data_IF_720342130057
#
_entry.id   IF_720342130057
#
_cell.length_a   1.000
_cell.length_b   1.000
_cell.length_c   1.000
_cell.angle_alpha   90.00
_cell.angle_beta   90.00
_cell.angle_gamma   90.00
#
_symmetry.space_group_name_H-M   'P 1'
#
loop_
_entity.id
_entity.type
_entity.pdbx_description
1 polymer ?
#
# COMPACT_ATOMS: atom_id res chain seq x y z
N UNK A 1 14.88 -7.57 -19.88
CA UNK A 1 16.12 -6.82 -19.53
C UNK A 1 16.95 -5.73 -19.79
N UNK A 2 18.02 -6.13 -20.22
CA UNK A 2 19.17 -5.67 -20.86
C UNK A 2 18.77 -4.73 -22.18
N UNK A 3 17.80 -5.45 -22.80
CA UNK A 3 17.12 -4.34 -23.69
C UNK A 3 16.70 -3.04 -23.54
N UNK A 4 16.19 -3.07 -22.11
CA UNK A 4 14.92 -2.05 -22.07
C UNK A 4 16.16 -1.16 -20.97
N UNK A 5 16.88 -1.81 -20.49
CA UNK A 5 18.54 -0.74 -19.69
C UNK A 5 18.91 0.01 -20.55
N UNK A 6 18.86 -0.36 -21.66
CA UNK A 6 20.17 0.08 -22.77
C UNK A 6 18.95 1.45 -23.43
N UNK A 7 17.71 0.63 -23.63
CA UNK A 7 16.77 2.16 -24.28
C UNK A 7 16.67 3.21 -23.00
N UNK A 8 16.85 2.84 -21.61
CA UNK A 8 16.62 3.65 -20.46
C UNK A 8 17.93 5.20 -20.85
N UNK A 9 19.12 4.43 -20.76
CA UNK A 9 20.68 4.73 -20.85
C UNK A 9 20.63 5.52 -22.61
N UNK A 10 20.21 5.59 -23.40
CA UNK A 10 20.02 6.04 -24.65
C UNK A 10 19.24 7.37 -24.41
N UNK A 11 17.85 7.65 -23.97
CA UNK A 11 17.09 8.15 -23.63
C UNK A 11 17.83 8.85 -22.64
N UNK A 12 18.05 8.89 -21.46
CA UNK A 12 18.81 9.44 -20.29
C UNK A 12 20.10 10.41 -21.11
N UNK A 13 20.94 9.67 -21.94
CA UNK A 13 22.25 10.02 -22.58
C UNK A 13 22.16 11.59 -23.36
N UNK A 14 20.74 11.92 -23.61
CA UNK A 14 19.89 12.97 -24.44
C UNK A 14 19.82 14.04 -23.52
N UNK A 15 19.96 13.25 -22.00
CA UNK A 15 19.26 15.26 -20.93
C UNK A 15 20.63 15.79 -21.13
N UNK A 16 20.50 16.97 -20.99
CA UNK A 16 21.42 17.99 -20.46
C UNK A 16 21.72 17.76 -19.12
N UNK A 17 22.72 18.49 -18.82
CA UNK A 17 23.51 18.19 -17.15
C UNK A 17 22.78 18.54 -16.29
N UNK A 18 22.29 19.50 -16.40
CA UNK A 18 21.38 20.42 -15.72
C UNK A 18 19.91 19.70 -15.12
N UNK A 19 19.23 18.85 -16.45
CA UNK A 19 18.30 17.78 -16.24
C UNK A 19 18.56 16.47 -15.70
N UNK A 20 19.47 16.38 -15.85
CA UNK A 20 20.35 14.76 -14.98
C UNK A 20 20.33 15.06 -12.91
N UNK A 21 20.58 16.02 -12.85
CA UNK A 21 20.81 16.72 -11.39
C UNK A 21 19.29 17.06 -11.59
N UNK A 22 18.50 17.62 -12.12
CA UNK A 22 17.06 18.00 -11.16
C UNK A 22 16.68 16.31 -10.82
N UNK A 23 16.42 15.43 -11.96
CA UNK A 23 16.27 13.95 -12.55
C UNK A 23 16.49 13.35 -10.87
N UNK A 24 17.94 13.43 -10.57
CA UNK A 24 18.63 12.89 -8.97
C UNK A 24 18.00 13.12 -8.06
N UNK A 25 17.81 14.46 -7.74
CA UNK A 25 16.87 15.15 -7.20
C UNK A 25 15.53 14.92 -7.11
N UNK A 26 14.55 14.96 -8.30
CA UNK A 26 13.33 14.45 -8.00
C UNK A 26 13.15 13.24 -7.72
N UNK A 27 13.80 11.90 -8.40
CA UNK A 27 13.44 10.63 -8.30
C UNK A 27 13.35 10.26 -6.80
N UNK A 28 14.47 10.65 -5.80
CA UNK A 28 14.66 10.05 -4.99
C UNK A 28 12.88 10.41 -3.73
N UNK A 29 12.24 11.95 -4.00
CA UNK A 29 11.62 12.52 -3.78
C UNK A 29 10.40 11.45 -3.96
N UNK A 30 9.98 11.28 -5.74
CA UNK A 30 9.14 10.39 -6.00
C UNK A 30 8.98 8.86 -5.84
N UNK A 31 10.13 8.53 -5.56
CA UNK A 31 10.15 6.75 -4.51
C UNK A 31 9.82 7.10 -3.55
N UNK A 32 10.18 7.84 -2.73
CA UNK A 32 9.79 8.45 -1.16
C UNK A 32 8.15 8.77 -1.18
N UNK A 33 7.78 9.23 -1.87
CA UNK A 33 6.22 9.61 -1.62
C UNK A 33 5.20 8.88 -2.71
N UNK A 34 6.05 7.43 -2.88
CA UNK A 34 5.60 6.37 -3.09
C UNK A 34 5.12 5.36 -2.52
N UNK A 35 6.07 5.61 -0.99
CA UNK A 35 6.15 4.66 0.38
C UNK A 35 3.89 5.12 0.53
N UNK A 36 3.77 3.20 0.29
CA UNK A 36 2.54 3.34 0.87
C UNK A 36 2.15 3.47 2.39
N UNK A 37 1.58 4.48 2.43
CA UNK A 37 1.03 4.91 3.90
C UNK A 37 0.55 3.36 4.49
N UNK A 38 1.49 3.21 5.56
CA UNK A 38 1.43 1.78 6.52
C UNK A 38 0.51 2.34 7.71
N UNK A 39 -0.40 1.70 7.92
CA UNK A 39 -0.98 1.37 8.69
C UNK A 39 0.11 1.12 10.18
N UNK A 40 0.08 1.70 11.42
CA UNK A 40 0.61 1.41 12.40
C UNK A 40 -0.18 0.23 13.26
N UNK A 41 -1.70 0.04 13.25
CA UNK A 41 -2.40 -0.84 13.72
C UNK A 41 -3.79 -0.82 13.72
N UNK A 42 -4.13 -2.16 13.47
CA UNK A 42 -5.55 -2.12 13.26
C UNK A 42 -6.37 -3.05 14.66
N UNK A 43 -7.43 -2.13 14.45
CA UNK A 43 -8.25 -2.60 16.00
C UNK A 43 -9.49 -3.36 15.17
N UNK A 44 -9.83 -4.39 15.35
CA UNK A 44 -11.00 -4.74 15.18
C UNK A 44 -12.23 -4.75 16.10
N UNK A 45 -13.08 -4.37 16.07
CA UNK A 45 -14.77 -4.41 16.63
C UNK A 45 -15.80 -4.96 16.25
N UNK A 46 -16.78 -5.36 17.36
CA UNK A 46 -18.01 -5.40 16.80
C UNK A 46 -19.08 -5.61 16.04
N UNK A 47 -18.13 -3.41 15.46
CA UNK A 47 -19.33 -2.90 14.65
C UNK A 47 -18.34 -2.53 13.07
N UNK A 48 -16.87 -2.91 12.95
CA UNK A 48 -16.16 -2.71 12.01
C UNK A 48 -14.94 -2.41 12.27
N UNK A 49 -13.59 -2.20 11.29
CA UNK A 49 -12.75 -2.42 11.76
C UNK A 49 -12.09 -0.34 11.54
N UNK A 50 -11.04 -0.19 12.75
CA UNK A 50 -10.33 0.37 12.71
C UNK A 50 -9.45 0.40 12.65
N UNK A 51 -8.80 1.31 11.93
CA UNK A 51 -7.24 1.71 10.78
C UNK A 51 -6.40 2.63 11.77
N UNK A 52 -5.61 2.23 12.56
CA UNK A 52 -4.43 3.58 13.15
C UNK A 52 -3.17 3.62 12.50
N UNK A 53 -3.17 4.92 11.94
CA UNK A 53 -1.69 5.46 11.24
C UNK A 53 -2.16 6.71 11.61
N UNK A 54 -1.34 7.66 10.15
CA UNK A 54 -1.31 9.27 10.18
C UNK A 54 -2.69 9.63 10.46
N UNK A 55 -3.91 8.92 10.50
CA UNK A 55 -4.93 9.47 10.61
C UNK A 55 -5.89 7.60 10.77
N UNK A 56 -6.63 8.06 11.81
CA UNK A 56 -7.43 6.87 12.78
C UNK A 56 -9.18 7.18 11.40
N UNK A 57 -8.97 5.92 11.22
CA UNK A 57 -10.46 5.44 10.37
C UNK A 57 -11.27 4.67 10.81
N UNK A 58 -12.13 4.22 10.52
CA UNK A 58 -13.38 3.45 11.26
C UNK A 58 -13.99 3.32 10.22
N UNK A 59 -14.22 1.80 10.44
CA UNK A 59 -14.83 1.41 8.96
C UNK A 59 -15.63 0.08 9.32
N UNK A 60 -17.05 0.46 8.81
CA UNK A 60 -18.33 -0.40 9.58
C UNK A 60 -18.16 -1.54 8.16
N UNK A 61 -17.72 -1.38 7.57
CA UNK A 61 -17.96 -1.87 6.26
C UNK A 61 -16.38 -1.65 4.82
N UNK A 62 -15.69 -2.95 4.35
CA UNK A 62 -14.83 -2.95 3.57
C UNK A 62 -15.38 -2.67 1.88
N UNK A 63 -14.89 -2.11 1.31
CA UNK A 63 -15.50 -1.67 0.16
C UNK A 63 -15.23 -2.71 -0.96
N UNK A 64 -13.86 -3.04 -1.02
CA UNK A 64 -13.19 -4.16 -1.87
C UNK A 64 -11.95 -4.67 -0.64
N UNK A 65 -11.67 -6.16 -1.37
CA UNK A 65 -11.17 -6.91 -0.31
C UNK A 65 -9.71 -7.64 -1.33
N UNK A 66 -8.84 -7.32 -1.39
CA UNK A 66 -7.24 -8.40 -2.18
C UNK A 66 -6.51 -8.82 -1.34
N UNK A 67 -6.31 -10.39 -1.11
CA UNK A 67 -5.96 -11.20 0.05
C UNK A 67 -4.98 -11.63 -0.95
N UNK A 68 -3.65 -11.98 -1.32
CA UNK A 68 -2.85 -12.90 -1.63
C UNK A 68 -1.75 -13.26 -0.55
N UNK A 69 -2.14 -14.34 -0.15
CA UNK A 69 -0.86 -14.60 0.68
C UNK A 69 -0.72 -14.01 1.92
N UNK A 70 0.37 -13.82 2.15
CA UNK A 70 0.58 -12.71 3.88
C UNK A 70 0.21 -11.20 3.46
N UNK A 71 -0.27 -11.06 2.78
CA UNK A 71 -0.31 -9.82 2.18
C UNK A 71 -2.06 -9.55 2.00
N UNK A 72 -2.67 -7.98 2.78
CA UNK A 72 -3.96 -7.80 2.46
C UNK A 72 -4.18 -6.50 1.62
N UNK A 73 -4.52 -6.34 0.48
CA UNK A 73 -5.21 -4.94 0.31
C UNK A 73 -6.68 -4.70 0.64
N UNK A 74 -7.38 -3.20 1.21
CA UNK A 74 -8.26 -2.87 1.81
C UNK A 74 -8.55 -1.79 0.69
N UNK A 75 -10.07 -1.81 0.09
CA UNK A 75 -10.29 -0.28 -0.66
C UNK A 75 -11.14 0.30 1.08
N UNK A 76 -10.44 1.54 1.18
CA UNK A 76 -10.91 2.07 1.92
C UNK A 76 -11.77 3.70 1.14
N UNK A 77 -12.28 5.22 1.62
CA UNK A 77 -12.61 5.49 1.21
C UNK A 77 -12.07 6.54 0.31
N UNK A 78 -10.56 6.29 1.24
CA UNK A 78 -9.61 8.06 1.07
C UNK A 78 -8.62 7.04 0.17
N UNK A 79 -9.08 5.66 -0.41
CA UNK A 79 -7.97 4.51 -1.22
C UNK A 79 -7.81 3.39 -0.91
N UNK A 80 -6.65 3.08 -1.46
CA UNK A 80 -5.83 1.35 -0.86
C UNK A 80 -4.93 1.79 -0.25
N UNK A 81 -5.82 0.93 1.04
CA UNK A 81 -4.60 0.21 2.23
C UNK A 81 -4.02 -0.70 1.83
N UNK A 82 -2.95 -1.57 2.43
CA UNK A 82 -2.42 -2.18 2.12
C UNK A 82 -1.73 -2.55 3.64
N UNK A 83 -1.86 -3.58 3.90
CA UNK A 83 -1.50 -4.35 4.97
C UNK A 83 -0.89 -5.98 5.18
N UNK A 84 0.86 -5.79 5.27
CA UNK A 84 1.53 -6.86 5.07
C UNK A 84 2.24 -7.66 6.99
N UNK A 85 2.69 -8.74 6.55
CA UNK A 85 3.10 -9.93 7.64
C UNK A 85 3.66 -9.54 8.53
N UNK A 86 5.10 -8.52 7.25
CA UNK A 86 6.09 -7.81 8.58
C UNK A 86 5.33 -6.83 9.64
N UNK A 87 4.47 -6.15 9.60
CA UNK A 87 3.92 -5.50 10.35
C UNK A 87 3.24 -6.23 11.54
N UNK A 88 2.16 -7.39 11.39
CA UNK A 88 2.14 -8.17 12.58
C UNK A 88 2.34 -9.73 12.41
N UNK A 89 2.32 -10.30 13.06
CA UNK A 89 2.47 -11.85 13.26
C UNK A 89 1.05 -12.01 12.11
N UNK A 90 1.15 -13.31 11.23
CA UNK A 90 0.16 -13.81 10.62
C UNK A 90 -1.50 -14.21 12.13
N UNK A 91 -0.91 -14.69 12.83
CA UNK A 91 -1.99 -15.08 14.47
C UNK A 91 -2.47 -13.67 14.07
N UNK A 92 -1.76 -12.23 14.54
CA UNK A 92 -3.02 -10.93 14.96
C UNK A 92 -3.38 -10.35 13.61
N UNK A 93 -2.74 -11.09 12.40
CA UNK A 93 -4.12 -10.70 11.23
C UNK A 93 -5.30 -11.45 11.07
N UNK A 94 -5.20 -12.75 11.73
CA UNK A 94 -6.12 -13.98 11.55
C UNK A 94 -7.72 -13.26 11.42
N UNK A 95 -7.60 -12.56 12.78
CA UNK A 95 -9.37 -12.16 12.93
C UNK A 95 -9.51 -11.53 12.10
N UNK A 96 -8.73 -10.41 11.72
CA UNK A 96 -9.00 -9.25 10.43
C UNK A 96 -9.61 -10.15 9.19
N UNK A 97 -8.70 -11.34 8.79
CA UNK A 97 -9.26 -12.09 7.68
C UNK A 97 -10.66 -12.52 7.72
N UNK A 98 -10.81 -13.35 8.77
CA UNK A 98 -11.90 -13.71 9.02
C UNK A 98 -13.23 -13.07 8.84
N UNK A 99 -13.15 -11.88 9.51
CA UNK A 99 -13.97 -10.99 9.86
C UNK A 99 -14.65 -10.37 8.23
N UNK A 100 -13.53 -9.81 7.46
CA UNK A 100 -13.60 -9.39 5.97
C UNK A 100 -14.22 -10.84 4.94
N UNK A 101 -13.84 -12.08 5.40
CA UNK A 101 -14.31 -12.90 4.88
C UNK A 101 -16.29 -13.20 5.15
N UNK A 102 -16.30 -12.75 6.17
CA UNK A 102 -17.68 -13.10 6.85
C UNK A 102 -18.44 -11.86 6.03
N UNK A 103 -18.17 -10.58 6.35
CA UNK A 103 -18.62 -9.66 5.61
C UNK A 103 -19.02 -9.53 4.08
N UNK A 104 -18.02 -10.17 3.31
CA UNK A 104 -18.08 -10.43 2.24
C UNK A 104 -19.13 -11.22 1.54
N UNK A 105 -19.38 -12.37 2.54
CA UNK A 105 -20.83 -13.02 1.51
C UNK A 105 -22.28 -12.70 2.21
N UNK A 106 -22.26 -11.36 2.84
CA UNK A 106 -23.36 -10.77 3.03
C UNK A 106 -23.73 -9.54 2.52
N UNK A 107 -23.25 -9.10 1.11
CA UNK A 107 -23.21 -7.98 0.26
C UNK A 107 -23.15 -8.20 -1.12
#
# INVERSE_FOLDING_TARGET
MAALLAAAAIVLSQLPAWAMLVLLGVLPVLVRSWRLPQPEALELDAQGVTIIGRHKQVMARPLRVIRHGPWLAMQTPKGWQHVFADQAPVAELQPFYQWFWVKRQRG
#
